data_IF_542485934787
#
_entry.id   IF_542485934787
#
_cell.length_a   1.000
_cell.length_b   1.000
_cell.length_c   1.000
_cell.angle_alpha   90.00
_cell.angle_beta   90.00
_cell.angle_gamma   90.00
#
_symmetry.space_group_name_H-M   'P 1'
#
loop_
_entity.id
_entity.type
_entity.pdbx_description
1 polymer ?
#
# COMPACT_ATOMS: atom_id res chain seq x y z
N UNK A 1 -10.32 -14.58 -4.91
CA UNK A 1 -10.80 -14.33 -3.82
C UNK A 1 -10.84 -12.92 -3.84
N UNK A 2 -11.72 -12.07 -2.92
CA UNK A 2 -11.45 -10.70 -2.63
C UNK A 2 -10.65 -10.75 -1.14
N UNK A 3 -9.65 -9.78 -1.39
CA UNK A 3 -8.50 -9.73 -0.27
C UNK A 3 -9.08 -8.33 0.10
N UNK A 4 -9.09 -8.01 1.78
CA UNK A 4 -8.98 -6.52 2.33
C UNK A 4 -8.10 -6.40 3.45
N UNK A 5 -7.11 -5.80 2.62
CA UNK A 5 -5.90 -6.00 3.96
C UNK A 5 -5.36 -4.65 4.33
N UNK A 6 -5.93 -4.58 5.60
CA UNK A 6 -5.40 -3.31 6.37
C UNK A 6 -3.95 -2.80 6.99
N UNK A 7 -3.05 -2.06 6.39
CA UNK A 7 -1.71 -1.87 6.80
C UNK A 7 -1.08 -0.61 6.64
N UNK A 8 -0.41 -0.23 8.08
CA UNK A 8 -0.30 1.16 7.69
C UNK A 8 0.61 1.62 7.18
N UNK A 9 1.69 1.02 7.09
CA UNK A 9 2.96 1.62 6.15
C UNK A 9 2.76 0.70 5.34
N UNK A 10 2.36 0.65 4.03
CA UNK A 10 2.26 0.13 2.49
C UNK A 10 2.97 0.78 1.96
N UNK A 11 4.24 0.50 1.12
CA UNK A 11 5.34 1.17 0.29
C UNK A 11 5.73 -0.28 -1.04
N UNK A 12 5.96 0.93 -2.17
CA UNK A 12 6.35 0.11 -2.95
C UNK A 12 7.90 -0.01 -3.09
N UNK A 13 8.22 -0.03 -4.39
CA UNK A 13 9.98 -0.01 -4.06
C UNK A 13 10.51 1.25 -4.59
N UNK A 14 9.24 2.18 -4.68
CA UNK A 14 9.78 3.63 -5.07
C UNK A 14 10.09 4.28 -4.14
N UNK A 15 9.68 3.88 -2.31
CA UNK A 15 9.55 4.16 -1.42
C UNK A 15 10.68 3.69 -0.74
N UNK A 16 11.43 4.34 0.47
CA UNK A 16 12.81 4.44 1.36
C UNK A 16 11.92 3.24 2.33
N UNK A 17 10.93 2.98 2.49
CA UNK A 17 10.46 1.58 3.57
C UNK A 17 9.96 0.52 2.83
N UNK A 18 10.02 -0.67 4.01
CA UNK A 18 9.38 -2.13 3.51
C UNK A 18 8.44 -1.98 2.75
N UNK A 19 8.97 -3.23 1.35
CA UNK A 19 8.23 -3.69 0.51
C UNK A 19 7.11 -4.85 0.80
N UNK A 20 7.56 -5.81 2.22
CA UNK A 20 6.69 -6.88 2.10
C UNK A 20 5.70 -6.88 1.85
N UNK A 21 4.79 -6.19 2.30
CA UNK A 21 3.30 -6.37 2.16
C UNK A 21 3.00 -5.91 0.80
N UNK A 22 3.55 -5.40 -0.05
CA UNK A 22 3.35 -4.96 -1.39
C UNK A 22 3.72 -6.09 -2.45
N UNK A 23 4.72 -7.09 -1.50
CA UNK A 23 4.93 -8.00 -2.71
C UNK A 23 4.39 -9.06 -2.34
N UNK A 24 3.35 -9.04 -1.32
CA UNK A 24 2.38 -10.05 -1.13
C UNK A 24 1.17 -9.86 -1.75
N UNK A 25 0.87 -8.71 -1.60
CA UNK A 25 -0.15 -8.06 -2.39
C UNK A 25 -0.38 -8.50 -4.21
N UNK A 26 0.96 -8.59 -4.49
CA UNK A 26 1.37 -8.71 -5.84
C UNK A 26 1.21 -10.20 -5.92
N UNK A 27 1.84 -10.79 -5.49
CA UNK A 27 1.89 -12.21 -5.44
C UNK A 27 0.26 -12.90 -5.33
N UNK A 28 -0.56 -12.36 -4.56
CA UNK A 28 -2.11 -12.48 -4.62
C UNK A 28 -2.57 -12.32 -6.00
N UNK A 29 -2.21 -10.79 -6.53
CA UNK A 29 -3.14 -10.71 -7.72
C UNK A 29 -2.39 -11.82 -8.42
N UNK A 30 -1.23 -11.77 -8.59
CA UNK A 30 -1.10 -12.94 -9.87
C UNK A 30 -1.67 -13.92 -9.44
N UNK A 31 -1.75 -14.84 -8.47
CA UNK A 31 -2.90 -15.30 -8.59
C UNK A 31 -3.98 -15.48 -8.47
N UNK A 32 -4.84 -14.65 -9.07
CA UNK A 32 -5.76 -14.29 -9.58
C UNK A 32 -7.31 -13.66 -8.11
N UNK A 33 -6.24 -13.19 -7.26
CA UNK A 33 -7.48 -12.53 -6.64
C UNK A 33 -7.01 -11.65 -6.46
N UNK A 34 -8.42 -10.45 -6.26
CA UNK A 34 -8.99 -9.13 -5.96
C UNK A 34 -8.35 -8.47 -4.68
N UNK A 35 -7.63 -7.89 -4.92
CA UNK A 35 -6.97 -7.40 -3.40
C UNK A 35 -6.77 -5.60 -3.53
N UNK A 36 -7.51 -5.35 -1.89
CA UNK A 36 -7.26 -3.93 -1.53
C UNK A 36 -6.62 -3.80 -0.37
N UNK A 37 -5.69 -3.12 -0.83
CA UNK A 37 -4.69 -2.02 0.30
C UNK A 37 -5.13 -1.05 1.01
N UNK A 38 -5.86 -1.00 2.14
CA UNK A 38 -6.48 0.44 3.08
C UNK A 38 -4.97 0.68 3.80
N UNK A 39 -4.35 1.91 4.12
CA UNK A 39 -2.85 2.35 4.15
C UNK A 39 -3.16 3.80 4.50
N UNK A 40 -2.70 4.12 5.63
CA UNK A 40 -2.23 5.56 6.07
C UNK A 40 -0.81 6.28 4.56
N UNK A 41 -1.14 7.55 4.84
CA UNK A 41 -0.23 7.59 4.05
C UNK A 41 1.31 8.08 4.93
N UNK A 42 2.68 7.71 4.97
CA UNK A 42 3.86 7.41 5.81
C UNK A 42 4.63 8.02 4.80
N UNK A 43 5.39 9.22 5.81
CA UNK A 43 6.42 10.20 5.05
C UNK A 43 7.74 9.72 4.20
N UNK A 44 7.96 7.87 4.69
CA UNK A 44 9.10 7.21 4.03
C UNK A 44 8.36 6.51 2.76
N UNK A 45 7.16 6.58 2.53
CA UNK A 45 6.63 5.18 1.79
C UNK A 45 6.13 6.50 0.25
N UNK A 46 6.39 6.08 -0.73
CA UNK A 46 6.30 6.38 -2.03
C UNK A 46 4.60 6.86 -2.45
N UNK A 47 3.69 6.73 -1.39
CA UNK A 47 2.24 7.22 -1.56
C UNK A 47 1.96 8.67 -1.59
N UNK A 48 0.86 9.04 -2.22
CA UNK A 48 0.67 10.69 -2.18
C UNK A 48 -0.79 10.20 -1.59
N UNK A 49 -1.24 11.15 -1.02
CA UNK A 49 -3.08 11.24 -1.22
C UNK A 49 -3.11 12.53 -1.89
N UNK A 50 -4.43 12.12 -2.58
CA UNK A 50 -4.63 13.18 -3.54
C UNK A 50 -6.22 14.28 -3.92
N UNK A 51 -6.65 13.65 -2.33
CA UNK A 51 -7.71 14.31 -1.49
C UNK A 51 -7.65 14.30 0.03
N UNK A 52 -9.00 14.32 0.76
CA UNK A 52 -9.58 14.30 1.89
C UNK A 52 -8.37 14.95 2.87
N UNK A 53 -6.49 14.74 3.27
CA UNK A 53 -5.68 14.42 4.14
C UNK A 53 -4.81 15.04 2.89
N UNK A 54 -4.62 16.37 2.54
CA UNK A 54 -3.52 17.11 1.68
C UNK A 54 -2.24 17.28 2.32
N UNK A 55 -2.81 17.77 3.56
CA UNK A 55 -1.12 18.33 4.63
C UNK A 55 -0.93 16.67 4.80
N UNK A 56 0.75 16.56 4.58
CA UNK A 56 1.33 15.42 4.70
C UNK A 56 2.54 16.26 5.70
N UNK A 57 2.63 16.24 6.91
CA UNK A 57 3.38 16.75 8.12
C UNK A 57 4.96 15.59 7.93
#
# INVERSE_FOLDING_TARGET
>A
MKIVYFYQYFSTSKGSWGTRVYEFAKEWVIKGHEVTVVSSIYSKSDLKSEKFLEDQY
#
